data_IF_222786808422
#
_entry.id   IF_222786808422
#
_cell.length_a   1.000
_cell.length_b   1.000
_cell.length_c   1.000
_cell.angle_alpha   90.00
_cell.angle_beta   90.00
_cell.angle_gamma   90.00
#
_symmetry.space_group_name_H-M   'P 1'
#
loop_
_entity.id
_entity.type
_entity.pdbx_description
1 polymer ?
#
# COMPACT_ATOMS: atom_id res chain seq x y z
N UNK A 1 -42.38 -40.90 -57.14
CA UNK A 1 -42.29 -39.19 -56.79
C UNK A 1 -40.71 -38.82 -56.71
N UNK A 2 -39.79 -39.22 -56.73
CA UNK A 2 -38.02 -39.33 -56.20
C UNK A 2 -37.43 -39.63 -57.83
N UNK A 3 -38.36 -40.67 -58.56
CA UNK A 3 -37.34 -41.35 -59.47
C UNK A 3 -37.59 -40.72 -60.92
N UNK A 4 -38.93 -39.66 -60.94
CA UNK A 4 -39.46 -38.47 -62.03
C UNK A 4 -38.46 -37.10 -61.54
N UNK A 5 -37.76 -37.45 -60.71
CA UNK A 5 -36.79 -35.75 -60.20
C UNK A 5 -35.96 -36.24 -60.26
N UNK A 6 -35.22 -36.76 -60.32
CA UNK A 6 -33.49 -37.49 -60.96
C UNK A 6 -33.71 -37.24 -62.42
N UNK A 7 -34.64 -38.10 -63.07
CA UNK A 7 -34.82 -37.89 -64.65
C UNK A 7 -34.89 -36.79 -65.15
N UNK A 8 -35.79 -35.45 -64.35
CA UNK A 8 -36.03 -34.77 -64.72
C UNK A 8 -34.52 -33.84 -64.49
N UNK A 9 -33.84 -33.86 -63.44
CA UNK A 9 -32.46 -33.19 -63.18
C UNK A 9 -31.26 -33.44 -64.52
N UNK A 10 -31.35 -34.71 -64.92
CA UNK A 10 -30.62 -35.53 -65.91
C UNK A 10 -30.93 -34.55 -67.42
N UNK A 11 -32.66 -34.66 -67.46
CA UNK A 11 -32.75 -33.96 -68.97
C UNK A 11 -32.80 -33.02 -68.95
N UNK A 12 -32.08 -31.51 -67.84
CA UNK A 12 -32.26 -30.24 -68.08
C UNK A 12 -31.05 -29.58 -67.14
N UNK A 13 -29.48 -30.59 -67.41
CA UNK A 13 -28.32 -29.84 -66.80
C UNK A 13 -28.25 -28.36 -66.93
N UNK A 14 -28.13 -27.97 -67.77
CA UNK A 14 -27.95 -26.22 -68.03
C UNK A 14 -28.93 -25.75 -67.30
N UNK A 15 -30.32 -26.03 -66.65
CA UNK A 15 -31.36 -25.20 -66.48
C UNK A 15 -31.30 -24.85 -64.93
N UNK A 16 -30.74 -26.04 -64.26
CA UNK A 16 -29.84 -26.07 -62.86
C UNK A 16 -28.97 -25.49 -62.83
N UNK A 17 -27.74 -25.27 -63.31
CA UNK A 17 -26.38 -24.52 -63.65
C UNK A 17 -26.95 -23.13 -63.25
N UNK A 18 -27.88 -22.67 -63.97
CA UNK A 18 -28.42 -21.51 -64.41
C UNK A 18 -29.20 -20.97 -63.31
N UNK A 19 -29.90 -21.69 -62.86
CA UNK A 19 -30.91 -21.36 -61.58
C UNK A 19 -29.89 -20.82 -60.22
N UNK A 20 -29.06 -22.13 -60.38
CA UNK A 20 -27.74 -22.06 -59.30
C UNK A 20 -27.17 -20.81 -59.59
N UNK A 21 -26.20 -20.50 -60.75
CA UNK A 21 -25.75 -19.03 -61.00
C UNK A 21 -26.41 -17.83 -60.46
N UNK A 22 -27.44 -17.84 -60.68
CA UNK A 22 -28.90 -16.79 -60.28
C UNK A 22 -28.66 -17.14 -58.92
N UNK A 23 -29.51 -17.75 -58.59
CA UNK A 23 -29.72 -17.73 -56.40
C UNK A 23 -28.41 -17.80 -55.69
N UNK A 24 -27.35 -18.03 -56.48
CA UNK A 24 -26.16 -17.68 -55.48
C UNK A 24 -25.63 -17.06 -55.36
N UNK A 25 -25.33 -16.14 -56.36
CA UNK A 25 -24.96 -14.33 -56.16
C UNK A 25 -26.26 -13.44 -55.54
N UNK A 26 -27.64 -14.12 -55.55
CA UNK A 26 -28.61 -13.32 -54.81
C UNK A 26 -28.76 -13.56 -53.65
N UNK A 27 -28.49 -14.85 -53.24
CA UNK A 27 -28.24 -15.57 -51.65
C UNK A 27 -27.12 -14.40 -50.96
N UNK A 28 -25.90 -14.00 -51.67
CA UNK A 28 -24.46 -13.92 -51.32
C UNK A 28 -24.86 -12.07 -51.50
N UNK A 29 -25.57 -11.60 -51.97
CA UNK A 29 -25.93 -10.21 -52.29
C UNK A 29 -26.75 -10.19 -51.13
N UNK A 30 -28.22 -10.89 -50.96
CA UNK A 30 -28.53 -10.40 -49.87
C UNK A 30 -28.01 -10.48 -48.29
N UNK A 31 -27.53 -11.44 -48.41
CA UNK A 31 -26.41 -12.42 -47.06
C UNK A 31 -24.72 -11.53 -46.85
N UNK A 32 -24.15 -11.34 -48.15
CA UNK A 32 -22.98 -10.90 -48.01
C UNK A 32 -22.68 -9.44 -48.10
N UNK A 33 -23.74 -8.62 -48.09
CA UNK A 33 -23.68 -7.39 -47.72
C UNK A 33 -24.18 -7.32 -46.28
N UNK A 34 -23.57 -7.48 -44.96
CA UNK A 34 -23.86 -7.24 -44.29
C UNK A 34 -24.37 -5.86 -43.91
N UNK A 35 -25.24 -5.60 -43.08
CA UNK A 35 -26.00 -4.68 -42.89
C UNK A 35 -25.16 -2.93 -42.58
N UNK A 36 -25.59 -1.91 -43.13
CA UNK A 36 -25.16 -1.02 -42.70
C UNK A 36 -24.74 -0.88 -40.92
N UNK A 37 -25.63 -0.94 -40.85
CA UNK A 37 -25.85 -0.93 -39.06
C UNK A 37 -25.19 -1.62 -38.29
N UNK A 38 -25.40 -3.11 -38.85
CA UNK A 38 -24.08 -4.09 -38.47
C UNK A 38 -22.62 -3.73 -38.67
N UNK A 39 -22.51 -3.32 -39.78
CA UNK A 39 -20.77 -3.20 -40.04
C UNK A 39 -20.43 -1.79 -39.22
N UNK A 40 -21.07 -0.94 -39.14
CA UNK A 40 -20.97 0.24 -38.14
C UNK A 40 -20.77 -0.52 -36.55
N UNK A 41 -21.59 -1.52 -35.98
CA UNK A 41 -21.39 -2.08 -34.95
C UNK A 41 -20.07 -3.07 -35.10
N UNK A 42 -19.88 -3.50 -35.81
CA UNK A 42 -18.75 -3.88 -35.76
C UNK A 42 -17.28 -3.43 -36.24
N UNK A 43 -17.40 -2.24 -36.69
CA UNK A 43 -16.47 -1.55 -36.89
C UNK A 43 -15.93 -0.87 -35.45
N UNK A 44 -17.32 -0.34 -34.61
CA UNK A 44 -17.17 0.41 -33.08
C UNK A 44 -16.06 -1.00 -32.29
N UNK A 45 -16.81 -2.44 -32.43
CA UNK A 45 -16.20 -3.47 -31.78
C UNK A 45 -14.70 -3.70 -31.80
N UNK A 46 -14.20 -2.96 -33.31
CA UNK A 46 -12.96 -3.28 -33.78
C UNK A 46 -12.29 -2.13 -32.92
N UNK A 47 -12.15 -0.74 -33.33
CA UNK A 47 -12.20 0.01 -32.61
C UNK A 47 -11.51 -0.05 -30.58
N UNK A 48 -12.94 -0.67 -29.82
CA UNK A 48 -12.58 -0.88 -28.75
C UNK A 48 -11.69 -1.72 -28.69
N UNK A 49 -10.83 -2.87 -29.29
CA UNK A 49 -10.41 -3.85 -29.21
C UNK A 49 -8.91 -2.84 -29.45
N UNK A 50 -8.76 -2.45 -30.53
CA UNK A 50 -7.46 -1.11 -31.01
C UNK A 50 -7.60 0.16 -29.68
N UNK A 51 -8.08 0.09 -28.94
CA UNK A 51 -7.78 1.15 -28.22
C UNK A 51 -7.51 0.55 -26.68
N UNK A 52 -8.05 -0.92 -26.32
CA UNK A 52 -7.59 -1.57 -25.43
C UNK A 52 -6.05 -1.81 -25.39
N UNK A 53 -5.47 -2.56 -26.63
CA UNK A 53 -4.36 -2.75 -27.36
C UNK A 53 -3.11 -1.91 -27.05
N UNK A 54 -3.52 -0.55 -26.86
CA UNK A 54 -2.59 0.59 -26.39
C UNK A 54 -1.96 0.42 -25.23
N UNK A 55 -2.67 0.05 -24.70
CA UNK A 55 -2.58 -0.31 -23.07
C UNK A 55 -0.98 -1.28 -22.67
N UNK A 56 -0.81 -1.96 -24.04
CA UNK A 56 0.73 -2.49 -23.67
C UNK A 56 1.72 -1.72 -23.56
N UNK A 57 1.41 -0.54 -24.29
CA UNK A 57 2.78 0.80 -24.31
C UNK A 57 3.17 1.11 -22.95
N UNK A 58 2.21 0.94 -22.02
CA UNK A 58 2.91 1.29 -20.51
C UNK A 58 3.37 0.34 -20.02
N UNK A 59 3.75 -1.40 -20.24
CA UNK A 59 4.47 -2.37 -19.98
C UNK A 59 5.97 -1.91 -20.54
N UNK A 60 7.09 -2.46 -19.39
CA UNK A 60 8.49 -2.12 -19.58
C UNK A 60 9.23 -2.98 -19.37
N UNK A 61 9.47 -4.07 -19.71
CA UNK A 61 10.32 -5.22 -19.02
C UNK A 61 9.51 -5.89 -17.83
N UNK A 62 7.96 -6.04 -18.08
CA UNK A 62 7.04 -6.58 -17.01
C UNK A 62 7.10 -5.84 -15.93
N UNK A 63 7.20 -4.34 -16.07
CA UNK A 63 6.91 -3.46 -15.43
C UNK A 63 5.63 -2.22 -15.83
N UNK A 64 4.77 -1.67 -14.70
CA UNK A 64 4.25 -0.95 -15.24
C UNK A 64 5.29 0.48 -14.95
N UNK A 65 4.98 1.18 -15.96
CA UNK A 65 5.32 2.29 -15.71
C UNK A 65 3.99 3.76 -15.76
N UNK A 66 3.92 4.15 -14.34
CA UNK A 66 2.62 4.83 -14.31
C UNK A 66 2.54 6.05 -14.74
N UNK A 67 3.62 6.77 -15.45
CA UNK A 67 3.60 8.33 -15.81
C UNK A 67 3.25 7.93 -17.13
N UNK A 68 3.15 6.52 -17.97
CA UNK A 68 2.91 5.91 -19.14
C UNK A 68 1.43 5.80 -19.41
N UNK A 69 1.34 5.16 -18.51
CA UNK A 69 0.08 4.53 -18.41
C UNK A 69 -1.39 5.73 -18.36
N UNK A 70 -0.75 7.00 -17.59
CA UNK A 70 -1.76 7.68 -16.69
C UNK A 70 -2.35 8.32 -18.19
N UNK A 71 -0.97 8.82 -19.27
CA UNK A 71 -0.63 9.59 -20.46
C UNK A 71 -1.84 8.40 -21.27
N UNK A 72 -1.60 7.01 -21.52
CA UNK A 72 -2.17 6.30 -22.34
C UNK A 72 -4.13 6.28 -21.73
N UNK A 73 -3.62 5.97 -20.09
CA UNK A 73 -5.55 5.70 -20.19
C UNK A 73 -6.31 7.63 -20.68
N UNK A 74 -5.80 8.60 -20.12
CA UNK A 74 -6.13 9.86 -21.06
C UNK A 74 -6.28 9.56 -21.78
N UNK A 75 -5.98 9.08 -23.15
CA UNK A 75 -6.27 9.42 -24.15
C UNK A 75 -7.15 8.27 -25.14
N UNK A 76 -7.35 7.12 -24.05
CA UNK A 76 -7.90 6.20 -24.16
C UNK A 76 -10.06 6.43 -23.86
N UNK A 77 -9.84 6.93 -22.48
CA UNK A 77 -10.85 7.72 -22.03
C UNK A 77 -11.75 8.62 -22.99
N UNK A 78 -10.67 9.19 -23.90
CA UNK A 78 -11.43 10.57 -25.01
C UNK A 78 -11.45 9.42 -26.24
N UNK A 79 -10.81 8.75 -26.66
CA UNK A 79 -11.12 7.73 -27.70
C UNK A 79 -12.40 6.94 -27.42
N UNK A 80 -12.84 6.46 -26.48
CA UNK A 80 -13.65 5.53 -25.72
C UNK A 80 -15.37 6.28 -25.70
N UNK A 81 -14.79 7.94 -25.25
CA UNK A 81 -16.03 8.80 -25.21
C UNK A 81 -16.58 9.30 -26.45
N UNK A 82 -14.96 9.29 -27.40
CA UNK A 82 -15.75 9.58 -28.43
C UNK A 82 -16.30 8.93 -29.90
N UNK A 83 -15.51 7.43 -29.47
CA UNK A 83 -16.55 6.14 -30.09
C UNK A 83 -18.05 6.27 -29.55
N UNK A 84 -18.58 6.56 -28.20
CA UNK A 84 -19.82 6.13 -27.92
C UNK A 84 -20.26 6.95 -28.17
N UNK A 85 -19.94 8.82 -28.02
CA UNK A 85 -20.92 9.91 -28.60
C UNK A 85 -21.02 9.44 -30.26
N UNK A 86 -20.26 8.85 -30.76
CA UNK A 86 -20.62 8.61 -32.59
C UNK A 86 -21.39 7.43 -32.39
N UNK A 87 -21.15 6.62 -31.77
CA UNK A 87 -22.49 5.27 -31.60
C UNK A 87 -23.76 5.75 -31.68
N UNK A 88 -24.28 6.77 -30.92
CA UNK A 88 -24.97 7.17 -30.04
C UNK A 88 -25.74 8.40 -31.38
N UNK A 89 -24.74 8.66 -32.29
CA UNK A 89 -25.53 9.87 -33.39
C UNK A 89 -25.74 9.06 -34.48
N UNK A 90 -25.77 7.73 -34.20
CA UNK A 90 -26.12 6.74 -35.97
C UNK A 90 -27.59 6.39 -35.35
N UNK A 91 -28.40 6.69 -36.61
CA UNK A 91 -29.37 6.47 -37.10
C UNK A 91 -29.83 4.96 -37.24
N UNK A 92 -30.57 3.93 -35.99
CA UNK A 92 -29.90 3.05 -36.52
C UNK A 92 -31.59 2.51 -36.74
N UNK A 93 -31.53 1.28 -37.45
CA UNK A 93 -33.25 0.21 -37.78
C UNK A 93 -33.29 -0.52 -36.25
N UNK A 94 -34.84 -0.63 -36.07
CA UNK A 94 -35.02 -0.92 -35.11
C UNK A 94 -34.53 -2.41 -34.69
N UNK A 95 -33.88 -3.02 -35.78
CA UNK A 95 -33.56 -4.91 -35.86
C UNK A 95 -32.11 -4.90 -34.86
N UNK A 96 -31.48 -3.94 -35.08
CA UNK A 96 -30.42 -3.53 -34.26
C UNK A 96 -30.11 -2.93 -33.34
N UNK A 97 -31.42 -2.77 -32.68
CA UNK A 97 -31.05 -1.82 -31.65
C UNK A 97 -30.18 -2.03 -30.03
N UNK A 98 -30.73 -3.80 -29.74
CA UNK A 98 -29.92 -4.16 -28.93
C UNK A 98 -28.80 -4.58 -28.88
N UNK A 99 -27.77 -4.58 -30.32
CA UNK A 99 -26.57 -5.07 -30.83
C UNK A 99 -25.67 -3.98 -30.26
N UNK A 100 -26.91 -2.00 -30.51
CA UNK A 100 -26.01 -1.18 -30.20
C UNK A 100 -26.30 -0.89 -28.93
N UNK A 101 -26.87 -1.53 -28.17
CA UNK A 101 -27.23 -1.08 -26.90
C UNK A 101 -26.36 -1.62 -25.81
N UNK A 102 -25.73 -3.12 -26.27
CA UNK A 102 -24.69 -4.12 -26.00
C UNK A 102 -23.30 -3.10 -26.23
N UNK A 103 -23.11 -2.50 -26.94
CA UNK A 103 -22.03 -1.83 -27.30
C UNK A 103 -21.86 -0.71 -26.56
N UNK A 104 -23.00 0.10 -26.45
CA UNK A 104 -22.92 0.93 -25.21
C UNK A 104 -22.29 0.92 -24.01
N UNK A 105 -23.42 0.09 -23.51
CA UNK A 105 -22.93 -1.05 -22.07
C UNK A 105 -21.34 -1.24 -21.83
N UNK A 106 -20.74 -1.88 -23.36
CA UNK A 106 -19.62 -2.02 -22.97
C UNK A 106 -18.53 -1.03 -23.25
N UNK A 107 -18.90 -0.21 -24.10
CA UNK A 107 -18.27 1.48 -23.66
C UNK A 107 -18.53 2.03 -22.49
N UNK A 108 -19.18 2.19 -21.93
CA UNK A 108 -19.55 2.47 -20.58
C UNK A 108 -18.54 2.07 -19.38
N UNK A 109 -18.77 0.93 -19.44
CA UNK A 109 -17.80 0.01 -18.32
C UNK A 109 -16.28 0.02 -18.69
N UNK A 110 -15.99 0.17 -19.85
CA UNK A 110 -14.71 0.06 -20.15
C UNK A 110 -14.52 1.50 -19.85
N UNK A 111 -14.97 2.65 -20.09
CA UNK A 111 -14.70 3.76 -19.78
C UNK A 111 -14.64 4.41 -18.52
N UNK A 112 -15.62 3.81 -17.56
CA UNK A 112 -15.26 3.48 -16.30
C UNK A 112 -14.03 3.05 -15.73
N UNK A 113 -13.82 1.94 -16.29
CA UNK A 113 -12.70 0.84 -16.27
C UNK A 113 -11.39 1.56 -16.20
N UNK A 114 -11.03 2.45 -17.18
CA UNK A 114 -10.04 3.67 -17.63
C UNK A 114 -9.88 4.55 -16.55
N UNK A 115 -11.19 5.60 -16.38
CA UNK A 115 -11.00 6.63 -15.44
C UNK A 115 -10.75 6.05 -13.49
N UNK A 116 -11.60 4.84 -13.29
CA UNK A 116 -10.57 4.24 -12.19
C UNK A 116 -9.45 3.80 -11.96
N UNK A 117 -8.44 3.44 -13.19
CA UNK A 117 -7.39 2.90 -13.43
C UNK A 117 -6.70 4.18 -13.33
N UNK A 118 -7.09 5.13 -13.94
CA UNK A 118 -6.34 6.59 -14.11
C UNK A 118 -6.04 7.10 -12.65
N UNK A 119 -7.41 7.39 -11.91
CA UNK A 119 -7.37 7.70 -10.37
C UNK A 119 -6.24 6.93 -9.54
N UNK A 120 -6.63 5.70 -9.40
CA UNK A 120 -5.41 4.62 -8.91
C UNK A 120 -3.84 4.43 -8.68
N UNK A 121 -3.71 5.27 -10.54
CA UNK A 121 -2.34 5.31 -10.42
C UNK A 121 -1.95 6.29 -10.38
N UNK A 122 -2.82 7.71 -10.21
CA UNK A 122 -2.61 9.24 -10.15
C UNK A 122 -2.60 9.63 -8.57
N UNK A 123 -3.45 8.70 -7.30
CA UNK A 123 -3.23 8.96 -5.86
C UNK A 123 -2.94 7.56 -5.32
N UNK A 124 -1.80 6.64 -5.62
CA UNK A 124 -1.10 5.80 -4.83
C UNK A 124 -1.67 5.59 -3.53
N UNK A 125 -1.06 6.95 -2.57
CA UNK A 125 -1.45 7.22 -0.98
C UNK A 125 -2.65 7.67 -0.41
N UNK A 126 -3.37 7.36 -1.51
CA UNK A 126 -5.03 7.37 -1.06
C UNK A 126 -5.96 6.93 0.27
N UNK A 127 -6.57 7.11 1.10
CA UNK A 127 -6.49 6.24 2.30
C UNK A 127 -7.78 5.10 1.88
N UNK A 128 -8.37 5.64 0.64
CA UNK A 128 -9.45 4.41 0.43
C UNK A 128 -8.50 3.53 -1.15
N UNK A 129 -7.84 3.29 -0.82
CA UNK A 129 -7.23 2.51 -2.07
C UNK A 129 -7.38 0.89 -2.18
N UNK A 130 -7.60 0.44 -0.87
CA UNK A 130 -8.11 -0.67 -1.12
C UNK A 130 -9.44 -0.95 -1.89
N UNK A 131 -10.21 0.27 -1.37
CA UNK A 131 -11.31 0.37 -1.42
C UNK A 131 -11.62 0.17 -3.17
N UNK A 132 -10.53 0.97 -3.49
CA UNK A 132 -10.91 1.90 -5.44
C UNK A 132 -10.11 0.44 -5.94
N UNK A 133 -9.05 -0.03 -5.45
CA UNK A 133 -8.63 -1.63 -5.64
C UNK A 133 -10.06 -2.85 -5.99
N UNK A 134 -10.71 -2.62 -5.08
CA UNK A 134 -11.88 -3.50 -5.14
C UNK A 134 -12.97 -3.12 -6.23
N UNK A 135 -13.25 -1.48 -6.37
CA UNK A 135 -13.87 -1.04 -7.56
C UNK A 135 -13.30 -1.98 -8.88
N UNK A 136 -11.94 -1.32 -8.99
CA UNK A 136 -11.46 -1.91 -10.09
C UNK A 136 -11.89 -3.48 -10.90
N UNK A 137 -11.46 -4.38 -9.77
CA UNK A 137 -12.17 -5.93 -9.96
C UNK A 137 -12.92 -5.62 -10.32
N UNK A 138 -14.26 -5.36 -9.70
CA UNK A 138 -15.40 -5.54 -9.81
C UNK A 138 -15.69 -4.71 -11.58
N UNK A 139 -15.32 -3.67 -11.45
CA UNK A 139 -15.14 -2.73 -13.18
C UNK A 139 -14.74 -3.83 -14.45
N UNK A 140 -13.68 -4.34 -14.06
CA UNK A 140 -13.45 -5.30 -15.23
C UNK A 140 -13.71 -6.53 -15.36
N UNK A 141 -14.62 -6.98 -13.94
CA UNK A 141 -15.46 -8.20 -14.20
C UNK A 141 -17.16 -7.60 -15.33
N UNK A 142 -17.49 -6.71 -14.67
CA UNK A 142 -18.04 -6.27 -15.26
C UNK A 142 -17.94 -5.60 -16.81
N UNK A 143 -17.05 -5.28 -17.46
CA UNK A 143 -16.52 -4.70 -18.70
C UNK A 143 -16.14 -6.32 -19.87
N UNK A 144 -15.45 -7.30 -19.12
CA UNK A 144 -15.84 -8.65 -19.47
C UNK A 144 -17.18 -9.20 -19.84
N UNK A 145 -18.18 -8.88 -18.56
CA UNK A 145 -19.63 -9.26 -19.26
C UNK A 145 -19.96 -8.96 -19.70
N UNK A 146 -19.93 -7.38 -20.34
CA UNK A 146 -20.39 -7.05 -21.70
C UNK A 146 -19.72 -6.98 -22.29
N UNK A 147 -18.72 -7.32 -22.75
CA UNK A 147 -17.83 -7.92 -24.03
C UNK A 147 -18.22 -8.95 -24.54
N UNK A 148 -18.57 -10.06 -22.88
CA UNK A 148 -19.20 -11.79 -24.01
C UNK A 148 -20.31 -11.24 -24.36
N UNK A 149 -20.86 -10.37 -23.88
CA UNK A 149 -22.58 -10.41 -24.39
C UNK A 149 -22.90 -10.00 -25.56
N UNK A 150 -21.69 -8.95 -25.97
CA UNK A 150 -21.72 -8.61 -27.85
C UNK A 150 -21.57 -9.42 -28.18
N UNK A 151 -21.02 -11.22 -27.86
CA UNK A 151 -20.31 -11.85 -28.93
C UNK A 151 -21.93 -12.83 -29.22
N UNK A 152 -22.82 -12.82 -28.31
CA UNK A 152 -23.91 -13.11 -28.53
C UNK A 152 -24.66 -12.84 -30.01
N UNK A 153 -24.51 -11.28 -30.51
CA UNK A 153 -24.66 -10.18 -31.85
C UNK A 153 -23.35 -11.06 -32.85
N UNK A 154 -22.29 -12.00 -32.66
CA UNK A 154 -21.49 -11.83 -33.70
C UNK A 154 -20.00 -10.65 -33.79
N UNK A 155 -20.34 -9.74 -32.64
CA UNK A 155 -19.44 -8.62 -31.75
C UNK A 155 -18.45 -8.80 -31.17
N UNK A 156 -16.86 -9.16 -31.44
CA UNK A 156 -16.12 -9.36 -30.19
C UNK A 156 -14.98 -8.56 -29.60
N UNK A 157 -15.54 -7.36 -29.02
CA UNK A 157 -14.82 -6.66 -28.39
C UNK A 157 -14.14 -7.26 -26.90
N UNK A 158 -13.12 -6.94 -26.80
CA UNK A 158 -12.14 -7.58 -25.58
C UNK A 158 -10.76 -6.50 -25.08
N UNK A 159 -10.81 -6.62 -23.67
CA UNK A 159 -9.59 -5.97 -23.54
C UNK A 159 -8.04 -6.26 -24.25
N UNK A 160 -8.17 -7.19 -25.15
CA UNK A 160 -7.00 -7.99 -25.55
C UNK A 160 -6.28 -8.63 -24.30
N UNK A 161 -5.26 -9.79 -24.90
CA UNK A 161 -4.58 -10.10 -24.04
C UNK A 161 -3.90 -8.99 -23.65
N UNK A 162 -2.89 -7.66 -24.51
CA UNK A 162 -2.08 -6.96 -23.95
C UNK A 162 -2.81 -6.38 -22.80
N UNK A 163 -4.43 -6.05 -23.12
CA UNK A 163 -4.82 -5.28 -21.66
C UNK A 163 -4.96 -6.12 -20.41
N UNK A 164 -5.45 -7.28 -20.15
CA UNK A 164 -5.15 -7.77 -19.49
C UNK A 164 -4.11 -8.01 -18.76
N UNK A 165 -2.94 -8.21 -19.48
CA UNK A 165 -1.75 -7.58 -19.24
C UNK A 165 -1.28 -6.70 -18.13
N UNK A 166 -1.67 -5.65 -18.50
CA UNK A 166 -1.58 -4.30 -18.08
C UNK A 166 -2.60 -4.38 -16.85
N UNK A 167 -3.92 -4.69 -16.87
CA UNK A 167 -4.65 -4.56 -15.91
C UNK A 167 -3.95 -5.71 -14.59
N UNK A 168 -3.53 -6.94 -14.61
CA UNK A 168 -2.42 -7.71 -14.09
C UNK A 168 -1.28 -6.64 -13.38
N UNK A 169 -0.65 -5.94 -14.28
CA UNK A 169 0.39 -5.27 -13.49
C UNK A 169 -0.06 -3.90 -12.45
N UNK A 170 -1.03 -3.48 -13.39
CA UNK A 170 -1.57 -2.50 -12.17
C UNK A 170 -1.94 -2.74 -10.74
N UNK A 171 -3.04 -4.35 -10.60
CA UNK A 171 -3.10 -4.38 -9.57
C UNK A 171 -1.58 -5.01 -8.65
N UNK A 172 -1.37 -5.55 -9.35
CA UNK A 172 0.51 -5.51 -8.89
C UNK A 172 1.24 -4.34 -8.37
N UNK A 173 1.38 -3.56 -8.95
CA UNK A 173 1.74 -2.35 -8.53
C UNK A 173 0.91 -1.86 -7.22
N UNK A 174 -0.67 -1.85 -7.44
CA UNK A 174 -1.07 -0.93 -6.20
C UNK A 174 -1.30 -2.22 -5.03
N UNK A 175 -1.18 -3.47 -5.27
CA UNK A 175 -0.71 -4.32 -4.03
C UNK A 175 0.41 -4.39 -3.19
N UNK A 176 1.27 -3.83 -3.76
CA UNK A 176 2.91 -2.93 -3.57
C UNK A 176 2.55 -2.51 -2.89
N UNK A 177 1.99 -1.01 -2.93
CA UNK A 177 2.07 0.38 -2.45
C UNK A 177 0.89 0.03 -1.50
N UNK A 178 -0.03 -1.05 -1.71
CA UNK A 178 -0.84 -0.93 -0.10
C UNK A 178 0.10 -1.67 1.06
N UNK A 179 0.90 -2.80 0.11
CA UNK A 179 1.79 -3.49 1.64
C UNK A 179 2.92 -2.49 1.96
N UNK A 180 3.67 -1.84 1.51
CA UNK A 180 4.50 -0.67 1.54
C UNK A 180 4.22 0.26 2.55
N UNK A 181 2.62 0.86 2.64
CA UNK A 181 1.77 1.84 3.87
C UNK A 181 1.39 1.18 4.50
N UNK A 182 1.01 -0.11 4.82
CA UNK A 182 0.41 -0.66 6.15
C UNK A 182 2.12 -1.09 6.71
N UNK A 183 3.05 -1.40 6.28
CA UNK A 183 4.19 -1.79 6.74
C UNK A 183 5.18 -0.85 7.31
N UNK A 184 5.07 0.78 6.77
CA UNK A 184 5.34 2.00 6.94
C UNK A 184 4.29 2.00 8.57
N UNK A 185 3.20 2.47 8.07
CA UNK A 185 1.92 2.63 9.69
C UNK A 185 2.48 1.83 11.01
N UNK A 186 2.56 0.19 10.32
CA UNK A 186 3.42 -0.59 11.70
C UNK A 186 4.77 -0.36 11.97
N UNK A 187 5.84 0.14 11.29
CA UNK A 187 6.86 0.55 11.62
C UNK A 187 6.81 2.13 12.48
N UNK A 188 5.86 2.95 11.58
CA UNK A 188 5.39 4.33 12.71
C UNK A 188 5.17 4.02 14.09
N UNK A 189 3.92 2.84 14.42
CA UNK A 189 3.27 2.64 15.49
C UNK A 189 4.37 1.87 16.48
N UNK A 190 5.17 1.44 15.50
CA UNK A 190 6.20 0.15 16.87
C UNK A 190 7.37 1.80 17.31
N UNK A 191 7.60 2.23 16.32
CA UNK A 191 8.78 3.21 16.86
C UNK A 191 8.28 4.45 17.95
N UNK A 192 6.58 4.87 17.76
CA UNK A 192 6.03 5.83 18.50
C UNK A 192 6.03 5.30 19.90
N UNK A 193 5.52 3.99 19.92
CA UNK A 193 5.43 2.79 21.26
C UNK A 193 6.90 3.17 22.21
N UNK A 194 8.23 3.08 21.45
CA UNK A 194 9.28 2.74 22.26
C UNK A 194 10.00 4.06 22.96
N UNK A 195 9.45 5.10 21.55
CA UNK A 195 9.76 6.28 21.66
C UNK A 195 8.92 6.67 23.62
N UNK A 196 8.02 6.55 23.51
CA UNK A 196 6.43 6.57 24.48
C UNK A 196 7.12 5.99 26.14
N UNK A 197 8.38 4.55 25.26
CA UNK A 197 8.36 3.93 26.62
C UNK A 197 10.00 4.36 27.00
N UNK A 198 10.43 5.04 26.43
CA UNK A 198 11.89 5.96 26.74
C UNK A 198 11.75 6.75 27.12
N UNK A 199 10.33 7.88 27.20
CA UNK A 199 10.15 8.74 27.98
C UNK A 199 9.96 8.72 28.89
N UNK A 200 9.02 7.59 29.65
CA UNK A 200 8.94 7.24 30.75
C UNK A 200 9.91 6.61 31.46
N UNK A 201 10.82 6.04 31.02
CA UNK A 201 11.79 5.43 31.80
C UNK A 201 12.98 6.55 32.31
N UNK A 202 13.06 7.48 31.31
CA UNK A 202 13.97 8.86 31.72
C UNK A 202 13.36 9.74 32.72
N UNK A 203 11.95 9.95 32.41
CA UNK A 203 11.42 10.63 33.64
C UNK A 203 11.28 9.63 35.17
N UNK A 204 11.13 8.44 35.33
CA UNK A 204 11.66 7.58 36.40
C UNK A 204 12.69 7.79 36.40
N UNK A 205 13.85 7.84 35.98
CA UNK A 205 15.40 7.99 35.81
C UNK A 205 15.82 9.50 36.68
N UNK A 206 15.22 10.08 36.53
CA UNK A 206 15.61 11.59 37.17
C UNK A 206 15.54 11.78 38.86
N UNK A 207 14.74 11.67 39.20
CA UNK A 207 14.40 11.62 40.46
C UNK A 207 15.64 10.41 41.15
N UNK A 208 15.90 9.19 40.31
CA UNK A 208 16.57 8.17 41.08
C UNK A 208 18.19 8.52 41.06
N UNK A 209 18.71 9.59 39.99
CA UNK A 209 19.91 9.72 40.19
C UNK A 209 20.40 11.17 40.43
N UNK A 210 19.31 11.52 41.20
CA UNK A 210 19.24 13.23 42.14
C UNK A 210 20.82 13.47 43.07
N UNK A 211 21.56 14.23 42.98
CA UNK A 211 22.95 14.37 44.10
C UNK A 211 22.15 14.51 45.23
N UNK A 212 23.04 13.46 45.81
CA UNK A 212 22.30 13.22 47.50
C UNK A 212 23.88 14.06 48.55
N UNK A 213 25.04 14.34 47.51
CA UNK A 213 25.77 14.78 48.15
C UNK A 213 25.37 16.13 49.18
N UNK A 214 24.67 17.08 48.59
CA UNK A 214 24.19 18.11 49.75
C UNK A 214 23.19 17.96 50.92
N UNK A 215 22.44 16.87 50.74
CA UNK A 215 21.51 16.73 51.51
C UNK A 215 22.09 15.78 53.05
N UNK A 216 23.30 15.21 52.34
CA UNK A 216 24.49 14.53 53.29
C UNK A 216 25.37 15.00 54.22
N UNK A 217 25.73 16.21 53.38
CA UNK A 217 26.68 17.72 54.32
C UNK A 217 25.48 18.05 55.11
N UNK A 218 24.58 18.37 54.90
CA UNK A 218 23.13 19.03 55.91
C UNK A 218 22.86 17.87 57.03
N UNK A 219 22.52 16.87 56.64
CA UNK A 219 22.61 15.78 57.74
C UNK A 219 23.88 16.13 58.97
N UNK A 220 24.70 16.20 58.40
CA UNK A 220 25.87 16.09 59.29
C UNK A 220 25.68 17.27 59.92
N UNK A 221 25.44 18.64 59.70
CA UNK A 221 25.72 20.02 59.77
C UNK A 221 24.58 20.02 61.21
N UNK A 222 23.79 19.38 60.67
CA UNK A 222 22.56 19.17 61.85
C UNK A 222 22.67 18.16 62.82
N UNK A 223 23.72 17.27 62.73
CA UNK A 223 24.18 16.04 63.75
C UNK A 223 22.71 15.39 63.52
N UNK A 224 22.30 14.84 62.52
CA UNK A 224 20.96 14.27 62.28
C UNK A 224 21.49 12.73 61.79
N UNK A 225 20.66 12.06 61.80
CA UNK A 225 20.99 10.29 61.47
C UNK A 225 20.97 10.53 60.28
N UNK A 226 22.22 9.56 59.88
CA UNK A 226 22.34 9.28 58.50
C UNK A 226 21.48 8.63 57.77
N UNK A 227 21.23 7.18 58.94
CA UNK A 227 19.96 6.11 58.74
C UNK A 227 19.35 6.55 57.03
N UNK A 228 18.57 7.98 57.64
CA UNK A 228 17.81 8.49 57.02
C UNK A 228 17.67 8.58 55.05
N UNK A 229 19.58 8.54 54.97
CA UNK A 229 19.56 8.87 53.84
C UNK A 229 19.93 7.86 53.10
N UNK A 230 20.29 6.70 53.94
CA UNK A 230 20.99 5.16 53.50
C UNK A 230 19.58 4.66 53.52
N UNK A 231 18.35 4.72 54.12
CA UNK A 231 16.68 4.60 53.51
C UNK A 231 16.52 4.84 52.20
N UNK A 232 16.70 6.44 51.82
CA UNK A 232 16.50 6.78 50.94
C UNK A 232 17.33 6.42 49.61
N UNK A 233 18.53 5.97 49.36
CA UNK A 233 19.31 5.54 48.85
C UNK A 233 18.76 4.37 48.43
N UNK A 234 18.37 2.92 49.62
CA UNK A 234 17.90 1.83 49.43
C UNK A 234 16.43 2.04 48.57
N UNK A 235 15.54 3.01 48.50
CA UNK A 235 14.49 3.16 47.70
C UNK A 235 14.79 3.16 46.59
N UNK A 236 15.69 4.13 45.92
CA UNK A 236 16.06 4.47 44.95
C UNK A 236 16.92 3.22 44.29
N UNK A 237 17.97 2.82 44.78
CA UNK A 237 18.14 1.33 44.43
C UNK A 237 17.14 0.51 43.90
N UNK A 238 15.86 0.22 44.66
CA UNK A 238 14.68 -0.49 44.56
C UNK A 238 14.22 0.22 43.07
N UNK A 239 14.19 1.21 42.80
CA UNK A 239 12.93 1.71 41.99
C UNK A 239 13.75 1.87 40.74
N UNK A 240 15.56 1.72 40.70
CA UNK A 240 16.13 1.84 39.92
C UNK A 240 16.03 0.38 39.22
N UNK A 241 16.16 -0.82 39.78
CA UNK A 241 15.92 -2.43 39.67
C UNK A 241 14.23 -2.65 39.04
N UNK A 242 13.00 -1.81 39.44
CA UNK A 242 12.15 -1.85 38.81
C UNK A 242 12.53 -1.13 37.25
N UNK A 243 13.10 -0.18 37.14
CA UNK A 243 13.02 0.51 35.82
C UNK A 243 13.83 -0.19 34.81
N UNK A 244 15.08 -1.14 35.66
CA UNK A 244 15.90 -1.91 34.92
C UNK A 244 14.94 -2.93 33.65
N UNK A 245 13.74 -3.78 35.03
CA UNK A 245 13.37 -4.39 34.79
C UNK A 245 12.28 -3.86 33.29
N UNK A 246 11.28 -3.07 33.86
CA UNK A 246 10.52 -2.21 33.00
C UNK A 246 11.30 -2.13 31.79
N UNK A 247 12.26 -1.43 31.50
CA UNK A 247 13.11 -1.57 30.23
C UNK A 247 13.65 -2.44 29.21
N UNK A 248 13.82 -3.25 30.43
CA UNK A 248 14.46 -4.94 29.49
C UNK A 248 13.32 -5.32 28.80
N UNK A 249 11.74 -5.19 29.01
CA UNK A 249 11.01 -6.09 28.56
C UNK A 249 10.38 -5.24 27.88
N UNK A 250 10.94 -4.08 27.20
CA UNK A 250 10.33 -2.58 26.04
C UNK A 250 10.68 -3.73 24.84
N UNK A 251 9.66 -3.90 23.75
CA UNK A 251 9.86 -3.97 22.12
C UNK A 251 10.91 -2.91 21.55
N UNK A 252 12.01 -3.39 21.29
CA UNK A 252 12.80 -2.55 20.42
C UNK A 252 12.50 -2.54 19.27
N UNK A 253 12.34 -1.60 18.35
CA UNK A 253 12.14 -1.26 16.84
C UNK A 253 14.06 -1.24 16.39
N UNK A 254 13.68 -1.94 15.50
CA UNK A 254 15.35 -2.05 14.60
C UNK A 254 16.51 -0.73 14.52
N UNK A 255 15.25 0.71 14.71
CA UNK A 255 15.98 1.78 14.67
C UNK A 255 15.60 2.05 16.26
N UNK A 256 15.58 2.10 16.29
CA UNK A 256 15.80 2.18 18.31
C UNK A 256 16.99 1.43 18.91
N UNK A 257 17.75 0.39 18.35
CA UNK A 257 18.49 -0.57 18.71
C UNK A 257 19.61 0.34 19.74
N UNK A 258 20.08 1.11 18.72
CA UNK A 258 20.98 2.08 18.93
C UNK A 258 21.04 3.10 20.76
N UNK A 259 19.98 3.51 20.77
CA UNK A 259 19.23 4.15 21.67
C UNK A 259 18.77 3.20 22.72
N UNK A 260 18.40 2.39 22.99
CA UNK A 260 18.38 0.74 23.42
C UNK A 260 19.63 0.74 24.19
N UNK A 261 20.55 0.31 23.89
CA UNK A 261 21.99 0.31 24.11
C UNK A 261 22.58 1.31 24.99
N UNK A 262 22.47 2.89 24.04
CA UNK A 262 23.24 3.89 24.80
C UNK A 262 22.14 3.92 26.40
N UNK A 263 20.79 3.94 26.03
CA UNK A 263 20.25 4.12 27.18
C UNK A 263 20.56 3.03 28.76
N UNK A 264 20.55 1.83 27.85
CA UNK A 264 21.75 0.82 29.14
C UNK A 264 22.50 1.14 30.06
N UNK A 265 23.87 1.74 28.90
CA UNK A 265 24.94 2.60 29.59
C UNK A 265 24.70 3.47 30.89
N UNK A 266 23.39 4.44 30.20
CA UNK A 266 23.35 5.66 31.71
C UNK A 266 22.50 4.45 32.69
N UNK A 267 21.57 3.64 32.70
CA UNK A 267 21.23 2.46 33.95
C UNK A 267 22.32 1.98 34.34
N UNK A 268 23.12 1.34 34.08
CA UNK A 268 24.37 0.91 34.24
C UNK A 268 25.48 1.54 34.61
N UNK A 269 25.44 2.88 34.82
CA UNK A 269 26.05 3.96 35.26
C UNK A 269 25.46 4.13 36.58
N UNK A 270 24.27 4.76 36.60
CA UNK A 270 23.62 5.25 37.62
C UNK A 270 23.45 4.00 39.21
N UNK A 271 23.82 2.46 38.32
CA UNK A 271 23.48 1.57 39.35
C UNK A 271 24.94 1.69 40.21
N UNK A 272 26.10 1.90 39.41
CA UNK A 272 27.18 2.04 39.92
C UNK A 272 27.76 3.16 40.80
N UNK A 273 27.28 4.28 40.10
CA UNK A 273 26.73 5.61 41.22
C UNK A 273 25.94 5.14 42.39
N UNK A 274 24.37 4.58 42.66
CA UNK A 274 24.37 4.01 44.08
C UNK A 274 24.75 3.08 44.88
N UNK A 275 25.24 2.51 44.35
CA UNK A 275 26.23 1.37 44.78
C UNK A 275 27.71 1.58 45.69
N UNK A 276 28.36 2.77 44.89
CA UNK A 276 29.40 3.04 45.36
C UNK A 276 29.31 4.30 47.21
N UNK A 277 27.63 5.13 46.44
CA UNK A 277 27.23 6.26 47.76
C UNK A 277 26.59 4.85 48.83
N UNK A 278 26.33 4.00 48.90
CA UNK A 278 25.48 3.25 49.71
C UNK A 278 26.62 2.20 50.52
N UNK A 279 28.14 1.94 50.22
CA UNK A 279 29.07 1.40 50.09
C UNK A 279 29.55 2.78 51.36
N UNK A 280 30.32 3.71 50.73
CA UNK A 280 30.60 5.02 51.46
C UNK A 280 29.62 5.90 52.79
N UNK A 281 27.85 5.59 52.26
CA UNK A 281 27.54 5.84 53.77
C UNK A 281 27.41 4.54 54.82
N UNK A 282 27.56 3.46 54.42
CA UNK A 282 27.68 2.23 55.21
C UNK A 282 29.27 2.39 56.56
N UNK A 283 30.36 2.47 55.64
CA UNK A 283 31.02 3.04 56.11
C UNK A 283 31.67 4.12 57.04
N UNK A 284 31.11 5.32 56.70
CA UNK A 284 30.47 6.18 57.86
C UNK A 284 29.67 6.43 58.97
N UNK A 285 28.75 5.01 58.77
CA UNK A 285 27.64 4.64 59.86
C UNK A 285 28.72 3.83 60.81
N UNK A 286 29.27 2.80 60.20
CA UNK A 286 30.40 2.19 60.98
C UNK A 286 31.66 2.58 61.64
N UNK A 287 32.55 3.40 60.75
CA UNK A 287 33.66 3.89 61.48
C UNK A 287 33.94 5.22 61.22
N UNK A 288 33.02 5.64 60.99
CA UNK A 288 33.23 7.66 61.31
C UNK A 288 33.78 7.94 60.36
N UNK A 289 34.37 7.15 59.14
CA UNK A 289 35.51 7.34 57.98
C UNK A 289 34.51 7.90 56.97
N UNK A 290 34.72 9.21 56.40
CA UNK A 290 34.11 10.13 55.02
C UNK A 290 35.28 9.59 53.77
N UNK A 291 34.48 8.86 52.80
CA UNK A 291 35.36 9.21 51.45
C UNK A 291 34.16 9.09 50.76
N UNK A 292 34.24 10.07 49.83
CA UNK A 292 32.98 10.30 48.45
C UNK A 292 33.55 10.15 47.68
N UNK A 293 35.37 10.11 47.49
CA UNK A 293 35.84 10.30 46.17
C UNK A 293 35.41 9.50 44.78
N UNK A 294 35.26 8.68 45.39
CA UNK A 294 34.57 8.09 44.44
C UNK A 294 32.79 7.82 43.56
N UNK A 295 32.58 8.51 45.02
CA UNK A 295 30.69 8.29 44.47
C UNK A 295 30.57 10.10 43.85
N UNK A 296 31.50 10.89 43.58
CA UNK A 296 31.36 12.14 42.94
C UNK A 296 31.98 11.76 41.36
N UNK A 297 32.54 11.23 41.08
CA UNK A 297 33.23 10.63 39.78
C UNK A 297 32.23 9.91 39.50
N UNK A 298 31.52 8.65 40.20
CA UNK A 298 29.87 7.90 39.27
C UNK A 298 29.60 8.95 39.13
N UNK A 299 28.63 9.90 39.90
CA UNK A 299 27.98 10.15 39.71
C UNK A 299 27.73 11.40 38.28
N UNK A 300 29.33 12.02 38.30
CA UNK A 300 29.74 12.79 37.21
C UNK A 300 29.66 11.89 35.87
N UNK A 301 30.10 10.46 36.34
CA UNK A 301 30.01 9.46 34.71
C UNK A 301 28.61 9.48 34.07
N UNK A 302 27.61 9.12 35.58
CA UNK A 302 26.35 9.06 34.93
C UNK A 302 25.90 9.79 34.62
N UNK A 303 25.44 11.36 34.77
CA UNK A 303 25.29 12.58 34.58
C UNK A 303 25.69 12.64 32.63
N UNK A 304 27.01 12.38 32.71
CA UNK A 304 27.77 12.35 31.34
C UNK A 304 27.40 11.52 30.20
N UNK A 305 26.83 10.07 30.74
CA UNK A 305 25.96 9.66 29.95
C UNK A 305 24.53 9.92 29.30
N UNK A 306 23.87 10.47 30.58
CA UNK A 306 22.82 10.72 30.36
C UNK A 306 22.49 11.75 29.50
N UNK A 307 23.81 13.17 29.69
CA UNK A 307 23.51 14.23 28.37
C UNK A 307 23.69 13.69 27.54
N UNK A 308 24.56 12.89 26.97
CA UNK A 308 25.23 11.76 25.87
C UNK A 308 23.96 11.33 25.13
N UNK A 309 23.26 10.45 25.80
CA UNK A 309 22.21 9.83 26.01
C UNK A 309 21.20 10.80 25.04
N UNK A 310 20.77 11.79 25.92
CA UNK A 310 19.98 12.76 25.34
C UNK A 310 19.62 13.49 24.15
N UNK A 311 21.32 13.91 24.13
CA UNK A 311 21.53 14.58 22.66
C UNK A 311 21.40 13.25 21.53
N UNK A 312 21.68 11.75 21.68
CA UNK A 312 21.31 11.34 20.48
C UNK A 312 20.02 10.86 20.45
N UNK A 313 19.21 10.60 21.32
CA UNK A 313 18.01 10.37 21.70
C UNK A 313 16.95 12.05 21.26
N UNK A 314 16.95 12.91 21.24
CA UNK A 314 16.42 13.90 20.43
C UNK A 314 17.11 13.69 18.79
N UNK A 315 18.04 13.80 18.60
CA UNK A 315 18.25 12.87 17.04
C UNK A 315 17.72 11.59 16.36
N UNK A 316 17.58 10.35 17.56
CA UNK A 316 16.53 9.67 16.70
C UNK A 316 14.78 10.20 16.40
N UNK A 317 14.42 10.95 17.70
CA UNK A 317 13.54 11.53 17.60
C UNK A 317 12.83 12.24 16.05
N UNK A 318 13.96 13.12 16.01
CA UNK A 318 13.78 14.30 14.81
C UNK A 318 14.20 13.57 13.40
N UNK A 319 14.62 11.93 13.73
CA UNK A 319 14.62 11.41 11.91
C UNK A 319 13.54 10.12 12.08
N UNK A 320 12.57 10.17 12.70
CA UNK A 320 11.32 9.72 12.56
C UNK A 320 10.13 10.45 11.84
#
# INVERSE_FOLDING_TARGET
>A
MKENLINYFKKYPLWIIAILTFIIPIYLFSNGRLNKDFQNAKKVSKNINSINDNLKLAIKNSSLDTSVAVSILSDNINNLSSLKNNLKNLKISDKYKDVFNSLDASLDSNLRLCNQTSLLLQNPSSNDIEVSLDSLYSLLDETNKNYLYCSKYGLNPSLTSSGEDFYNAVQTYINEIIKINRDSKINSSKNNEFIRSLDDSISKLNPIIEDLIPAIEKVREDKRDIGVIIDNVKEKKSSLNLLINDFNSMSVPSQGMECFEKFQIVLDNAKVYLDSLMESLKEEEAFNKIDYSNVNTDYEKTNSSLDSFKTFYNEFINSQ
#
